data_IF_716852186985
#
_entry.id   IF_716852186985
#
_cell.length_a   1.000
_cell.length_b   1.000
_cell.length_c   1.000
_cell.angle_alpha   90.00
_cell.angle_beta   90.00
_cell.angle_gamma   90.00
#
_symmetry.space_group_name_H-M   'P 1'
#
loop_
_entity.id
_entity.type
_entity.pdbx_description
1 polymer ?
#
# COMPACT_ATOMS: atom_id res chain seq x y z
N UNK A 1 -8.96 -12.57 22.76
CA UNK A 1 -7.34 -11.92 21.64
C UNK A 1 -8.50 -11.37 20.55
N UNK A 2 -8.46 -10.90 20.41
CA UNK A 2 -8.83 -10.25 18.62
C UNK A 2 -8.29 -11.07 17.58
N UNK A 3 -8.96 -11.63 16.41
CA UNK A 3 -8.62 -12.83 15.84
C UNK A 3 -7.74 -11.80 14.57
N UNK A 4 -6.85 -12.00 14.97
CA UNK A 4 -5.70 -11.52 13.11
C UNK A 4 -6.25 -11.58 12.51
N UNK A 5 -6.29 -10.62 11.19
CA UNK A 5 -6.02 -10.66 9.86
C UNK A 5 -5.09 -11.55 8.88
N UNK A 6 -5.66 -12.40 7.84
CA UNK A 6 -4.52 -13.07 7.17
C UNK A 6 -4.32 -12.38 5.91
N UNK A 7 -3.61 -12.64 5.56
CA UNK A 7 -3.43 -12.52 3.84
C UNK A 7 -3.98 -13.38 3.41
N UNK A 8 -3.96 -13.46 1.59
CA UNK A 8 -4.17 -14.42 1.05
C UNK A 8 -3.05 -15.67 0.91
N UNK A 9 -1.97 -15.29 1.05
CA UNK A 9 -0.73 -16.28 0.84
C UNK A 9 -0.73 -16.63 2.42
N UNK A 10 -1.38 -16.39 3.91
CA UNK A 10 -1.18 -16.87 5.05
C UNK A 10 -0.96 -18.36 4.92
N UNK A 11 -1.65 -19.08 4.58
CA UNK A 11 -1.44 -20.35 4.89
C UNK A 11 -0.02 -21.12 4.00
N UNK A 12 0.27 -20.22 2.86
CA UNK A 12 1.48 -20.43 2.26
C UNK A 12 2.62 -20.20 2.98
N UNK A 13 2.47 -19.59 3.98
CA UNK A 13 3.73 -19.39 4.40
C UNK A 13 3.74 -20.48 5.90
N UNK A 14 2.50 -21.00 6.73
CA UNK A 14 2.23 -21.78 7.53
C UNK A 14 2.93 -22.92 7.06
N UNK A 15 2.84 -23.54 5.80
CA UNK A 15 3.28 -24.71 5.08
C UNK A 15 4.78 -24.36 4.39
N UNK A 16 5.74 -23.19 4.41
CA UNK A 16 6.66 -23.10 4.08
C UNK A 16 7.76 -23.27 5.85
N UNK A 17 6.85 -23.50 6.55
CA UNK A 17 7.58 -23.27 8.29
C UNK A 17 8.10 -22.00 8.84
N UNK A 18 6.77 -20.91 8.16
CA UNK A 18 7.47 -19.69 8.46
C UNK A 18 6.98 -19.01 9.56
N UNK A 19 7.76 -18.43 10.88
CA UNK A 19 7.66 -18.01 11.91
C UNK A 19 6.54 -16.77 11.62
N UNK A 20 5.24 -17.04 12.12
CA UNK A 20 4.50 -16.14 12.50
C UNK A 20 4.61 -15.49 13.49
N UNK A 21 4.07 -14.13 13.44
CA UNK A 21 3.80 -12.82 14.38
C UNK A 21 2.76 -11.96 14.45
N UNK A 22 2.06 -11.17 14.74
CA UNK A 22 1.42 -10.13 14.90
C UNK A 22 2.27 -9.09 14.45
N UNK A 23 1.58 -8.08 12.82
CA UNK A 23 2.29 -7.32 12.38
C UNK A 23 0.96 -6.55 11.60
N UNK A 24 0.48 -5.13 11.99
CA UNK A 24 -0.71 -4.22 11.39
C UNK A 24 -1.71 -5.20 11.60
N UNK A 25 -2.06 -5.55 12.48
CA UNK A 25 -3.35 -6.19 12.60
C UNK A 25 -3.23 -7.30 12.21
N UNK A 26 -2.34 -7.80 11.54
CA UNK A 26 -2.42 -8.94 10.60
C UNK A 26 -1.49 -10.58 11.07
N UNK A 27 -1.12 -11.62 10.84
CA UNK A 27 -0.46 -12.76 11.36
C UNK A 27 0.20 -12.74 9.95
N UNK A 28 1.45 -12.33 10.75
CA UNK A 28 2.25 -12.19 9.25
C UNK A 28 3.70 -12.92 9.42
N UNK A 29 4.37 -13.36 8.50
CA UNK A 29 5.99 -14.36 8.56
C UNK A 29 6.77 -13.13 8.84
N UNK A 30 7.21 -13.50 10.04
CA UNK A 30 8.84 -12.95 9.90
C UNK A 30 10.23 -13.28 9.85
N UNK A 31 10.32 -14.59 9.52
CA UNK A 31 11.18 -15.20 9.06
C UNK A 31 11.00 -16.81 8.73
N UNK A 32 11.52 -17.62 8.12
CA UNK A 32 11.46 -19.12 7.43
C UNK A 32 12.37 -19.53 8.25
N UNK A 33 14.00 -19.17 7.64
CA UNK A 33 14.83 -19.82 7.97
C UNK A 33 16.08 -19.08 8.89
N UNK A 34 15.91 -17.93 9.10
CA UNK A 34 16.59 -16.57 9.60
C UNK A 34 16.87 -15.49 9.05
N UNK A 35 16.49 -14.56 9.91
CA UNK A 35 16.42 -13.33 9.37
C UNK A 35 17.66 -12.94 8.99
N UNK A 36 19.44 -12.88 9.25
CA UNK A 36 20.64 -12.56 8.53
C UNK A 36 20.58 -13.53 7.19
N UNK A 37 19.84 -14.77 7.27
CA UNK A 37 20.30 -15.62 5.80
C UNK A 37 19.41 -15.09 5.02
N UNK A 38 17.82 -14.68 5.39
CA UNK A 38 17.06 -14.09 4.19
C UNK A 38 17.60 -12.64 3.60
N UNK A 39 18.04 -12.02 5.01
CA UNK A 39 18.67 -10.70 4.16
C UNK A 39 19.80 -10.47 3.81
N UNK A 40 20.30 -11.55 3.39
CA UNK A 40 21.88 -12.04 2.97
C UNK A 40 20.65 -12.66 1.34
N UNK A 41 19.95 -13.02 1.57
CA UNK A 41 19.95 -13.52 0.13
C UNK A 41 18.87 -12.19 -0.60
N UNK A 42 18.28 -11.53 0.38
CA UNK A 42 17.71 -10.36 -0.85
C UNK A 42 18.83 -9.06 -1.12
N UNK A 43 19.80 -9.11 -0.65
CA UNK A 43 21.29 -8.29 -0.63
C UNK A 43 21.94 -8.60 -1.97
N UNK A 44 21.52 -10.04 -1.85
CA UNK A 44 22.89 -10.64 -3.32
C UNK A 44 22.17 -11.14 -4.17
N UNK A 45 20.83 -11.42 -4.22
CA UNK A 45 19.85 -12.03 -5.16
C UNK A 45 18.53 -11.37 -5.19
N UNK A 46 17.52 -12.17 -4.68
CA UNK A 46 16.26 -11.89 -4.64
C UNK A 46 15.47 -12.51 -3.63
N UNK A 47 14.92 -11.31 -3.15
CA UNK A 47 13.98 -11.79 -2.09
C UNK A 47 12.22 -11.43 -2.69
N UNK A 48 11.48 -12.13 -2.55
CA UNK A 48 9.69 -12.24 -2.79
C UNK A 48 8.87 -11.83 -1.19
N UNK A 49 8.33 -10.91 -0.69
CA UNK A 49 7.73 -10.14 0.36
C UNK A 49 6.47 -10.19 -0.31
N UNK A 50 5.82 -11.39 0.94
CA UNK A 50 4.16 -10.66 1.24
C UNK A 50 3.68 -9.06 1.91
N UNK A 51 3.30 -8.56 0.95
CA UNK A 51 2.93 -6.81 1.45
C UNK A 51 1.69 -6.79 1.34
N UNK A 52 0.61 -7.93 1.38
CA UNK A 52 -0.63 -8.36 0.88
C UNK A 52 -1.34 -8.01 2.01
N UNK A 53 -0.97 -7.41 3.26
CA UNK A 53 -1.68 -6.01 4.45
C UNK A 53 -2.02 -4.88 4.27
N UNK A 54 -1.38 -4.92 3.24
CA UNK A 54 -1.00 -3.15 2.64
C UNK A 54 -2.62 -2.66 2.57
N UNK A 55 -3.16 -1.48 2.05
CA UNK A 55 -4.29 -1.23 1.44
C UNK A 55 -4.07 -0.59 0.21
N UNK A 56 -4.80 -0.85 -0.54
CA UNK A 56 -4.99 -0.38 -2.23
C UNK A 56 -6.08 0.39 -2.39
N UNK A 57 -6.21 1.79 -2.87
CA UNK A 57 -7.21 2.42 -3.74
C UNK A 57 -6.98 2.68 -4.79
N UNK A 58 -7.98 2.20 -5.41
CA UNK A 58 -8.30 3.16 -7.14
C UNK A 58 -8.65 4.20 -6.89
N UNK A 59 -8.11 5.29 -7.68
CA UNK A 59 -9.00 6.68 -8.22
C UNK A 59 -8.91 6.64 -9.63
N UNK A 60 -9.83 6.99 -10.49
CA UNK A 60 -10.60 6.78 -11.52
C UNK A 60 -11.14 8.15 -11.59
N UNK A 61 -10.98 8.69 -12.84
CA UNK A 61 -11.91 10.00 -13.41
C UNK A 61 -11.10 11.18 -13.65
N UNK A 62 -12.17 11.83 -14.60
CA UNK A 62 -11.09 13.17 -15.09
C UNK A 62 -10.52 14.27 -14.22
N UNK A 63 -10.97 14.32 -13.12
CA UNK A 63 -10.46 15.13 -12.31
C UNK A 63 -9.32 14.18 -11.27
N UNK A 64 -9.32 13.43 -11.88
CA UNK A 64 -8.09 12.13 -10.71
C UNK A 64 -6.72 12.61 -10.50
N UNK A 65 -6.13 13.18 -11.56
CA UNK A 65 -4.37 13.89 -11.20
C UNK A 65 -5.01 15.29 -10.34
N UNK A 66 -5.81 16.02 -10.67
CA UNK A 66 -5.88 16.97 -9.77
C UNK A 66 -6.70 16.49 -8.17
N UNK A 67 -7.12 15.78 -8.13
CA UNK A 67 -7.70 15.31 -6.74
C UNK A 67 -6.19 14.47 -6.22
N UNK A 68 -5.47 14.00 -7.06
CA UNK A 68 -4.23 13.29 -6.28
C UNK A 68 -3.26 14.11 -5.71
N UNK A 69 -3.21 15.46 -6.84
CA UNK A 69 -2.31 16.28 -6.45
C UNK A 69 -2.66 16.89 -5.35
N UNK A 70 -4.27 17.15 -5.12
CA UNK A 70 -4.84 17.99 -3.79
C UNK A 70 -4.26 17.54 -2.46
N UNK A 71 -4.94 15.71 -2.51
CA UNK A 71 -4.36 15.61 -1.26
C UNK A 71 -3.11 14.47 -0.77
N UNK A 72 -2.12 14.23 -1.70
CA UNK A 72 -0.83 14.25 -1.93
C UNK A 72 0.57 14.95 -1.71
N UNK A 73 1.55 14.99 -1.37
CA UNK A 73 2.62 16.07 -1.00
C UNK A 73 3.68 16.08 -2.55
N UNK A 74 3.45 14.82 -3.17
CA UNK A 74 4.33 14.91 -3.84
C UNK A 74 3.70 15.79 -5.42
N UNK A 75 4.35 16.01 -6.82
CA UNK A 75 3.38 16.63 -7.60
C UNK A 75 3.43 15.53 -8.62
N UNK A 76 1.87 14.95 -8.94
CA UNK A 76 1.86 13.84 -10.22
C UNK A 76 1.27 14.53 -11.69
N UNK A 77 1.42 16.13 -11.46
CA UNK A 77 1.34 16.28 -12.73
C UNK A 77 1.98 15.99 -14.20
N UNK A 78 1.11 15.73 -15.00
CA UNK A 78 1.88 15.27 -16.58
C UNK A 78 2.53 13.79 -16.06
N UNK A 79 2.61 13.20 -15.13
CA UNK A 79 3.23 12.09 -14.94
C UNK A 79 2.78 10.92 -15.89
N UNK A 80 4.04 10.29 -16.60
CA UNK A 80 3.65 9.24 -17.61
C UNK A 80 3.46 8.05 -16.26
N UNK A 81 2.29 7.11 -17.50
CA UNK A 81 2.23 5.90 -17.26
C UNK A 81 2.99 5.05 -16.60
N UNK A 82 2.69 4.20 -15.40
CA UNK A 82 4.04 3.56 -14.89
C UNK A 82 4.67 4.11 -13.95
N UNK A 83 4.75 5.39 -13.86
CA UNK A 83 5.73 6.53 -12.54
C UNK A 83 4.73 6.15 -11.41
N UNK A 84 5.66 5.42 -10.39
CA UNK A 84 5.50 5.65 -9.03
C UNK A 84 6.22 6.59 -7.91
N UNK A 85 5.71 7.27 -7.25
CA UNK A 85 5.52 8.72 -6.43
C UNK A 85 5.76 8.05 -4.96
N UNK A 86 6.50 8.18 -3.90
CA UNK A 86 6.23 7.82 -2.51
C UNK A 86 5.94 9.60 -1.79
N UNK A 87 5.25 9.69 -0.76
CA UNK A 87 5.21 10.99 -0.28
C UNK A 87 3.62 10.66 0.80
N UNK A 88 3.47 11.71 0.96
CA UNK A 88 2.77 12.01 2.35
C UNK A 88 1.39 12.40 2.01
N UNK A 89 -0.12 12.36 2.69
CA UNK A 89 -0.91 12.95 3.01
C UNK A 89 -1.13 13.93 4.75
N UNK A 90 -1.29 14.93 4.27
CA UNK A 90 -1.05 16.31 5.31
C UNK A 90 -2.59 16.42 6.16
N UNK A 91 -3.06 16.69 7.51
CA UNK A 91 -3.62 17.46 7.70
C UNK A 91 -3.41 18.78 7.13
N UNK A 92 -4.35 20.32 7.38
CA UNK A 92 -4.37 21.49 7.33
C UNK A 92 -3.07 22.10 8.11
N UNK A 93 -2.62 21.52 8.81
CA UNK A 93 -1.98 21.87 10.64
C UNK A 93 -0.55 21.53 10.16
N UNK A 94 -0.38 20.96 8.90
CA UNK A 94 1.26 20.07 8.35
C UNK A 94 1.33 18.82 9.17
N UNK A 95 0.28 18.38 10.30
CA UNK A 95 0.64 17.10 10.58
C UNK A 95 0.30 16.09 9.48
N UNK A 96 1.40 15.10 9.69
CA UNK A 96 0.67 13.69 9.00
C UNK A 96 -0.14 12.88 9.11
N UNK A 97 -1.17 12.31 7.61
CA UNK A 97 -1.94 11.53 8.25
C UNK A 97 -1.88 10.38 7.98
N UNK A 98 -0.80 9.88 6.94
CA UNK A 98 0.21 9.34 6.43
C UNK A 98 1.28 9.26 5.65
N UNK A 99 1.97 8.00 4.98
CA UNK A 99 3.19 8.16 4.14
C UNK A 99 2.05 7.09 3.06
N UNK A 100 2.51 7.24 1.46
CA UNK A 100 1.80 6.50 0.73
C UNK A 100 2.79 6.01 -0.58
N UNK A 101 2.36 5.36 -1.30
CA UNK A 101 2.63 5.02 -2.40
C UNK A 101 1.77 5.91 -3.75
N UNK A 102 1.99 6.04 -4.61
CA UNK A 102 0.72 6.70 -5.82
C UNK A 102 1.62 6.21 -7.07
N UNK A 103 0.77 4.98 -7.68
CA UNK A 103 1.46 5.05 -9.06
C UNK A 103 0.07 5.16 -10.39
N UNK A 104 0.58 6.00 -11.24
CA UNK A 104 0.45 6.10 -12.51
C UNK A 104 -0.15 5.10 -13.10
N UNK A 105 -1.38 4.38 -13.17
CA UNK A 105 -2.09 3.23 -14.16
C UNK A 105 -2.42 3.78 -15.76
N UNK A 106 -2.79 5.03 -15.68
CA UNK A 106 -3.53 5.55 -16.59
C UNK A 106 -3.70 6.86 -16.80
N UNK A 107 -4.05 7.44 -17.91
CA UNK A 107 -4.50 8.82 -17.88
C UNK A 107 -5.33 9.61 -17.15
N UNK A 108 -6.31 8.82 -16.51
CA UNK A 108 -7.25 9.31 -15.46
C UNK A 108 -7.26 8.41 -14.39
N UNK A 109 -6.35 7.54 -14.29
CA UNK A 109 -6.41 6.23 -12.95
C UNK A 109 -5.06 6.57 -12.52
N UNK A 110 -5.53 6.63 -10.91
CA UNK A 110 -4.05 6.61 -10.09
C UNK A 110 -4.55 4.86 -8.95
N UNK A 111 -3.28 4.61 -8.70
CA UNK A 111 -3.18 3.48 -7.58
C UNK A 111 -2.77 4.22 -6.86
N UNK A 112 -3.14 3.90 -4.99
CA UNK A 112 -2.73 3.77 -4.09
C UNK A 112 -2.21 3.28 -2.97
N UNK A 113 -1.18 3.03 -2.63
CA UNK A 113 -1.01 2.60 -1.47
C UNK A 113 -0.85 2.65 -0.24
N UNK A 114 -1.48 2.39 0.90
CA UNK A 114 -1.56 2.87 2.14
C UNK A 114 -1.06 1.59 3.08
N UNK A 115 -0.61 2.03 4.44
CA UNK A 115 0.04 1.59 5.64
C UNK A 115 -1.54 0.38 6.26
N UNK A 116 -0.90 -0.62 6.36
CA UNK A 116 -1.75 -1.95 6.79
C UNK A 116 -2.72 -1.14 8.34
N UNK A 117 -1.66 -0.51 9.12
CA UNK A 117 -2.55 -0.16 10.17
C UNK A 117 -3.43 1.08 10.32
N UNK A 118 -3.58 1.94 9.05
CA UNK A 118 -4.19 3.02 9.02
C UNK A 118 -5.45 3.10 7.70
N UNK A 119 -5.31 1.58 7.20
CA UNK A 119 -6.58 1.57 6.04
C UNK A 119 -8.26 1.94 6.06
N UNK A 120 -8.60 1.74 7.30
CA UNK A 120 -9.77 2.95 7.64
C UNK A 120 -9.57 3.51 7.77
N UNK A 121 -8.34 4.44 8.57
CA UNK A 121 -8.48 6.11 8.94
C UNK A 121 -8.52 6.58 6.88
N UNK A 122 -7.16 6.15 6.72
CA UNK A 122 -6.88 6.68 5.20
C UNK A 122 -7.79 6.60 4.29
N UNK A 123 -8.63 5.61 3.88
CA UNK A 123 -9.35 5.58 3.32
C UNK A 123 -11.14 6.87 3.69
N UNK A 124 -11.11 7.31 4.89
CA UNK A 124 -12.17 7.77 5.41
C UNK A 124 -11.87 9.19 5.20
N UNK A 125 -10.37 9.45 5.44
CA UNK A 125 -9.94 10.80 4.72
C UNK A 125 -10.02 11.07 3.53
N UNK A 126 -9.28 10.03 3.03
CA UNK A 126 -9.54 10.23 1.00
C UNK A 126 -10.82 10.38 0.45
N UNK A 127 -11.99 9.58 1.25
CA UNK A 127 -12.99 9.74 0.56
C UNK A 127 -13.81 10.98 1.12
N UNK A 128 -12.94 11.98 1.81
CA UNK A 128 -13.76 13.17 2.71
C UNK A 128 -13.40 14.07 1.93
N UNK A 129 -12.23 13.83 1.26
CA UNK A 129 -11.79 15.29 0.62
C UNK A 129 -12.23 15.31 -1.23
N UNK A 130 -13.21 13.91 -1.32
CA UNK A 130 -13.89 13.67 -2.42
C UNK A 130 -14.37 14.92 -3.25
N UNK A 131 -15.01 15.86 -2.40
CA UNK A 131 -15.62 16.82 -2.59
C UNK A 131 -15.45 18.08 -3.78
N UNK A 132 -15.86 17.91 -4.57
CA UNK A 132 -15.69 19.06 -5.63
C UNK A 132 -14.76 18.57 -6.95
N UNK A 133 -14.43 17.50 -6.62
CA UNK A 133 -13.80 16.72 -8.00
C UNK A 133 -14.83 15.63 -8.34
N UNK A 134 -14.77 15.07 -9.94
CA UNK A 134 -15.00 13.91 -10.58
C UNK A 134 -14.09 12.81 -10.41
N UNK A 135 -14.54 12.25 -9.57
CA UNK A 135 -13.32 10.92 -9.60
C UNK A 135 -14.55 9.86 -9.01
N UNK A 136 -14.23 8.68 -9.15
CA UNK A 136 -14.34 7.15 -8.22
C UNK A 136 -13.33 7.15 -7.48
N UNK A 137 -13.58 7.01 -6.42
CA UNK A 137 -12.72 6.66 -5.33
C UNK A 137 -12.95 4.51 -4.74
N UNK A 138 -12.65 3.87 -4.83
CA UNK A 138 -12.62 2.66 -4.86
C UNK A 138 -11.61 1.46 -3.85
N UNK A 139 -11.74 1.49 -2.69
CA UNK A 139 -11.08 0.90 -1.59
C UNK A 139 -11.43 -0.60 -2.16
N UNK A 140 -9.87 -1.14 -2.28
CA UNK A 140 -9.76 -2.64 -3.17
C UNK A 140 -8.78 -3.41 -2.46
N UNK A 141 -8.55 -3.69 -1.04
CA UNK A 141 -7.41 -4.42 -0.07
C UNK A 141 -8.18 -5.55 0.06
N UNK A 142 -9.76 -5.87 0.03
CA UNK A 142 -10.00 -6.99 0.14
C UNK A 142 -10.26 -8.22 -0.83
N UNK A 143 -9.65 -7.72 -1.91
CA UNK A 143 -9.89 -8.33 -3.60
C UNK A 143 -8.42 -7.99 -3.62
N UNK A 144 -7.33 -7.73 -3.15
CA UNK A 144 -6.03 -8.03 -3.88
C UNK A 144 -4.76 -8.50 -2.79
N UNK A 145 -4.13 -9.35 -3.51
CA UNK A 145 -2.31 -9.41 -2.62
C UNK A 145 -1.42 -8.93 -3.51
N UNK A 146 -0.43 -8.20 -2.65
CA UNK A 146 0.80 -7.23 -3.34
C UNK A 146 2.10 -8.19 -2.58
N UNK A 147 3.24 -8.47 -4.27
CA UNK A 147 4.25 -8.82 -3.78
C UNK A 147 5.11 -7.72 -3.76
N UNK A 148 5.95 -7.54 -2.82
CA UNK A 148 7.10 -6.44 -3.15
C UNK A 148 8.16 -7.55 -3.79
N UNK A 149 9.48 -7.71 -4.92
CA UNK A 149 9.97 -8.43 -4.96
C UNK A 149 11.44 -7.61 -4.99
N UNK A 150 12.52 -7.99 -4.16
CA UNK A 150 13.57 -6.88 -4.44
C UNK A 150 14.64 -7.54 -4.17
N UNK A 151 15.70 -6.84 -4.57
CA UNK A 151 16.82 -7.57 -4.69
C UNK A 151 18.09 -6.28 -5.58
N UNK A 152 19.02 -6.33 -6.02
CA UNK A 152 19.85 -5.71 -7.08
C UNK A 152 19.56 -5.82 -8.26
#
# INVERSE_FOLDING_TARGET
>A
MADMKKTCLHQCHVDLGAQMSPFGGFDMPIQYRGIVEEHNAVRNACGVFDVSHMGEVDVKGPDAEKFVNYIFTNDVTGAPVGQCFYGMMLHPTGGVVDDLLVYKRGENHFFLVINAANIDKDVDWILSHRNGFNVEIDPLSDSLGELAIQGP
#
